data_IF_745206111119
#
_entry.id   IF_745206111119
#
_cell.length_a   1.000
_cell.length_b   1.000
_cell.length_c   1.000
_cell.angle_alpha   90.00
_cell.angle_beta   90.00
_cell.angle_gamma   90.00
#
_symmetry.space_group_name_H-M   'P 1'
#
loop_
_entity.id
_entity.type
_entity.pdbx_description
1 polymer ?
#
# COMPACT_ATOMS: atom_id res chain seq x y z
N UNK A 1 47.96 4.58 16.88
CA UNK A 1 46.48 3.58 16.15
C UNK A 1 45.51 3.89 17.49
N UNK A 2 44.61 4.84 16.83
CA UNK A 2 43.10 5.39 17.54
C UNK A 2 42.41 4.20 17.92
N UNK A 3 42.01 3.87 18.84
CA UNK A 3 41.10 2.97 19.12
C UNK A 3 39.43 3.44 18.24
N UNK A 4 39.30 1.66 17.15
CA UNK A 4 37.74 1.83 16.59
C UNK A 4 36.38 1.92 17.97
N UNK A 5 35.97 2.78 18.19
CA UNK A 5 35.06 2.41 19.18
C UNK A 5 33.58 2.33 17.95
N UNK A 6 33.45 1.16 18.63
CA UNK A 6 32.06 0.06 18.38
C UNK A 6 31.32 1.07 18.87
N UNK A 7 30.08 1.79 18.26
CA UNK A 7 28.85 2.20 18.33
C UNK A 7 28.01 1.12 18.50
N UNK A 8 28.05 0.96 19.24
CA UNK A 8 26.78 -0.78 20.13
C UNK A 8 25.54 0.35 19.57
N UNK A 9 24.60 -0.07 18.82
CA UNK A 9 23.35 -0.12 18.34
C UNK A 9 22.45 -0.53 19.50
N UNK A 10 21.52 0.11 20.48
CA UNK A 10 21.12 0.22 21.72
C UNK A 10 19.89 -0.55 20.55
N UNK A 11 19.87 -1.68 21.44
CA UNK A 11 18.44 -2.68 20.97
C UNK A 11 17.68 -2.43 21.79
N UNK A 12 16.05 -1.74 21.42
CA UNK A 12 15.27 -2.01 22.02
C UNK A 12 14.37 -3.36 23.16
N UNK A 13 14.26 -3.06 24.41
CA UNK A 13 13.72 -4.31 24.96
C UNK A 13 13.09 -5.22 24.74
N UNK A 14 12.55 -4.76 23.53
CA UNK A 14 11.21 -5.91 22.99
C UNK A 14 12.18 -6.27 21.36
N UNK A 15 12.75 -6.22 21.14
CA UNK A 15 13.67 -6.79 20.21
C UNK A 15 13.07 -6.27 18.81
N UNK A 16 12.34 -5.28 18.66
CA UNK A 16 11.65 -4.61 17.86
C UNK A 16 12.71 -3.71 16.85
N UNK A 17 13.44 -4.56 16.15
CA UNK A 17 14.15 -3.21 14.74
C UNK A 17 13.19 -1.87 14.08
N UNK A 18 13.98 -0.92 14.26
CA UNK A 18 13.75 0.86 13.90
C UNK A 18 12.97 0.60 12.99
N UNK A 19 11.67 0.87 13.39
CA UNK A 19 10.99 1.64 12.27
C UNK A 19 10.66 3.25 12.04
N UNK A 20 11.11 3.20 10.63
CA UNK A 20 10.91 5.09 10.41
C UNK A 20 9.55 5.08 9.88
N UNK A 21 9.37 6.19 10.74
CA UNK A 21 7.71 6.75 10.75
C UNK A 21 7.66 7.82 9.88
N UNK A 22 6.86 7.93 8.95
CA UNK A 22 6.59 8.41 8.01
C UNK A 22 4.84 9.21 7.98
N UNK A 23 4.73 10.78 7.88
CA UNK A 23 3.75 11.40 7.66
C UNK A 23 3.29 11.94 6.65
N UNK A 24 1.97 11.59 6.06
CA UNK A 24 1.54 12.18 5.25
C UNK A 24 0.08 12.69 5.46
N UNK A 25 0.13 13.79 4.88
CA UNK A 25 -0.98 14.80 4.44
C UNK A 25 -1.61 14.97 2.68
N UNK A 26 -2.16 14.34 2.83
CA UNK A 26 -3.06 14.19 1.31
C UNK A 26 -3.83 14.61 1.06
N UNK A 27 -4.18 15.92 0.43
CA UNK A 27 -5.23 16.52 -0.73
C UNK A 27 -6.21 15.74 -1.64
N UNK A 28 -6.98 14.81 -1.38
CA UNK A 28 -7.23 14.01 -2.12
C UNK A 28 -8.46 14.25 -3.05
N UNK A 29 -8.35 14.65 -4.33
CA UNK A 29 -9.51 14.67 -5.17
C UNK A 29 -9.54 13.31 -6.34
N UNK A 30 -10.54 12.63 -5.90
CA UNK A 30 -10.74 11.69 -6.50
C UNK A 30 -11.94 11.83 -7.69
N UNK A 31 -11.81 11.93 -9.16
CA UNK A 31 -12.68 12.97 -9.67
C UNK A 31 -13.83 11.46 -10.05
N UNK A 32 -12.92 10.24 -10.52
CA UNK A 32 -13.77 9.28 -10.78
C UNK A 32 -14.99 8.07 -10.17
N UNK A 33 -14.39 8.59 -8.27
CA UNK A 33 -15.33 8.42 -7.35
C UNK A 33 -15.93 9.79 -6.52
N UNK A 34 -15.89 10.78 -6.83
CA UNK A 34 -16.74 11.83 -6.64
C UNK A 34 -15.91 12.30 -4.88
N UNK A 35 -15.17 12.10 -4.79
CA UNK A 35 -14.38 11.67 -3.41
C UNK A 35 -13.46 12.77 -2.89
N UNK A 36 -13.14 13.75 -2.42
CA UNK A 36 -12.88 14.73 -2.01
C UNK A 36 -12.62 15.06 -0.46
N UNK A 37 -11.22 14.70 0.11
CA UNK A 37 -10.87 14.58 1.11
C UNK A 37 -9.68 14.97 1.50
N UNK A 38 -9.05 15.12 3.22
CA UNK A 38 -7.86 15.72 3.30
C UNK A 38 -7.79 14.42 4.35
N UNK A 39 -6.35 13.98 3.82
CA UNK A 39 -6.02 12.63 4.60
C UNK A 39 -4.82 12.77 5.72
N UNK A 40 -4.78 12.61 6.60
CA UNK A 40 -3.37 12.80 7.28
C UNK A 40 -3.19 11.39 8.24
N UNK A 41 -2.17 10.79 7.86
CA UNK A 41 -1.99 9.33 8.80
C UNK A 41 -0.58 9.20 8.48
N UNK A 42 0.19 7.95 9.77
CA UNK A 42 1.17 7.96 9.84
C UNK A 42 1.59 6.82 9.30
N UNK A 43 2.57 6.53 8.66
CA UNK A 43 2.69 5.12 8.05
C UNK A 43 4.33 4.64 8.64
N UNK A 44 4.71 3.29 9.77
CA UNK A 44 5.92 2.87 10.21
C UNK A 44 6.00 1.75 8.89
N UNK A 45 7.57 2.04 8.28
CA UNK A 45 8.24 1.37 6.84
C UNK A 45 9.39 0.51 8.10
N UNK A 46 8.66 -0.76 7.63
CA UNK A 46 9.38 -1.86 8.49
C UNK A 46 11.10 -2.07 7.14
N UNK A 47 12.35 -2.10 8.03
CA UNK A 47 13.33 -2.26 7.27
C UNK A 47 13.72 -3.21 6.30
N UNK A 48 12.43 -4.01 6.20
CA UNK A 48 12.57 -4.63 4.81
C UNK A 48 11.49 -4.03 3.89
N UNK A 49 10.55 -2.91 3.64
CA UNK A 49 9.97 -1.97 2.81
C UNK A 49 11.17 -1.32 2.51
N UNK A 50 11.04 -1.45 0.96
CA UNK A 50 11.21 -0.77 0.20
C UNK A 50 10.36 0.73 -0.09
N UNK A 51 11.13 2.07 -0.29
CA UNK A 51 10.17 2.92 -0.60
C UNK A 51 9.49 2.88 -1.63
N UNK A 52 9.01 2.31 -2.98
CA UNK A 52 8.07 1.59 -3.87
C UNK A 52 6.58 1.13 -3.28
N UNK A 53 7.82 -0.06 -1.88
CA UNK A 53 6.42 -0.46 -1.50
C UNK A 53 5.43 0.68 -0.60
N UNK A 54 6.63 1.21 -0.04
CA UNK A 54 6.12 1.99 1.38
C UNK A 54 4.64 3.19 0.34
N UNK A 55 5.65 3.51 -0.68
CA UNK A 55 4.47 4.33 -1.74
C UNK A 55 3.41 3.44 -1.86
N UNK A 56 3.36 2.68 -2.78
CA UNK A 56 1.83 1.58 -3.16
C UNK A 56 0.93 1.57 -1.80
N UNK A 57 1.67 1.06 -0.75
CA UNK A 57 0.70 1.60 0.61
C UNK A 57 -0.17 2.78 0.70
N UNK A 58 0.64 3.99 0.52
CA UNK A 58 0.06 5.20 0.85
C UNK A 58 -0.70 5.32 -0.46
N UNK A 59 -0.40 4.89 -1.61
CA UNK A 59 -1.23 5.55 -2.64
C UNK A 59 -2.73 4.49 -3.03
N UNK A 60 -2.32 3.15 -2.37
CA UNK A 60 -3.42 2.16 -2.12
C UNK A 60 -4.56 2.75 -1.23
N UNK A 61 -4.29 3.35 -0.02
CA UNK A 61 -4.40 3.86 1.10
C UNK A 61 -5.50 5.03 0.30
N UNK A 62 -5.18 5.82 -0.37
CA UNK A 62 -5.69 6.93 -0.65
C UNK A 62 -6.54 6.74 -2.01
N UNK A 63 -6.20 6.10 -2.58
CA UNK A 63 -7.08 5.29 -3.97
C UNK A 63 -8.19 4.47 -3.93
N UNK A 64 -8.03 3.76 -2.25
CA UNK A 64 -9.15 2.89 -1.95
C UNK A 64 -9.59 3.90 -0.79
N UNK A 65 -9.56 4.83 -0.88
CA UNK A 65 -10.25 5.22 0.85
C UNK A 65 -12.10 5.01 0.35
N UNK A 66 -11.84 4.83 1.94
CA UNK A 66 -13.15 4.73 2.79
C UNK A 66 -13.38 5.15 3.84
N UNK A 67 -14.50 5.71 4.62
CA UNK A 67 -14.42 5.66 6.42
C UNK A 67 -14.27 4.32 6.80
N UNK A 68 -13.01 4.55 7.84
CA UNK A 68 -13.03 3.54 8.23
C UNK A 68 -11.73 1.97 8.06
N UNK A 69 -11.52 2.68 6.54
CA UNK A 69 -10.34 1.99 6.09
C UNK A 69 -8.87 2.18 6.82
N UNK A 70 -7.64 1.15 7.71
CA UNK A 70 -7.19 1.52 8.05
C UNK A 70 -5.73 0.42 8.03
N UNK A 71 -4.90 1.61 8.06
CA UNK A 71 -2.86 0.23 8.16
C UNK A 71 -3.62 -0.93 9.25
N UNK A 72 -2.63 -2.02 8.88
CA UNK A 72 -2.87 -3.09 9.69
C UNK A 72 -1.81 -2.98 10.45
N UNK A 73 -2.16 -3.13 11.69
CA UNK A 73 -0.90 -2.69 12.94
C UNK A 73 -0.10 -3.45 13.07
N UNK A 74 -0.01 -4.58 12.43
CA UNK A 74 0.81 -5.86 12.56
C UNK A 74 1.61 -5.73 11.22
N UNK A 75 0.76 -5.24 9.60
CA UNK A 75 1.59 -4.89 8.65
C UNK A 75 2.27 -6.16 7.91
N UNK A 76 3.60 -5.70 7.55
CA UNK A 76 4.67 -6.39 7.34
C UNK A 76 4.88 -7.85 8.06
N UNK A 77 4.85 -7.13 9.74
CA UNK A 77 5.28 -8.36 10.58
C UNK A 77 4.37 -9.75 10.98
N UNK A 78 3.18 -9.32 10.32
CA UNK A 78 2.63 -10.49 9.99
C UNK A 78 2.17 -10.82 8.06
N UNK A 79 2.85 -12.02 7.89
CA UNK A 79 2.65 -12.81 6.70
C UNK A 79 1.27 -12.76 6.12
N UNK A 80 0.54 -13.34 7.29
CA UNK A 80 -1.01 -13.42 7.27
C UNK A 80 -2.09 -12.43 7.37
N UNK A 81 -1.45 -10.68 7.96
CA UNK A 81 -2.63 -10.46 7.85
C UNK A 81 -2.43 -8.94 6.57
N UNK A 82 -3.43 -8.58 6.40
CA UNK A 82 -3.55 -7.82 4.81
C UNK A 82 -2.43 -6.64 5.06
N UNK A 83 -2.26 -5.75 4.51
CA UNK A 83 -1.47 -4.31 4.53
C UNK A 83 -2.40 -3.23 4.58
N UNK A 84 -3.71 -2.81 4.84
CA UNK A 84 -4.75 -1.95 4.37
C UNK A 84 -5.86 -2.80 4.76
N UNK A 85 -6.86 -2.51 6.06
CA UNK A 85 -7.70 -3.11 5.84
C UNK A 85 -9.22 -2.16 6.47
N UNK A 86 -10.42 -2.84 6.35
CA UNK A 86 -11.63 -2.49 6.98
C UNK A 86 -12.81 -3.43 7.84
N UNK A 87 -12.86 -2.82 8.93
CA UNK A 87 -13.87 -3.88 9.09
C UNK A 87 -15.42 -3.50 9.24
N UNK A 88 -16.17 -4.20 8.84
CA UNK A 88 -17.61 -4.47 8.96
C UNK A 88 -18.48 -4.90 10.25
N UNK A 89 -19.59 -4.83 9.98
CA UNK A 89 -20.56 -5.41 11.02
C UNK A 89 -19.65 -6.58 12.08
N UNK A 90 -19.83 -6.47 12.89
CA UNK A 90 -19.27 -7.59 13.68
C UNK A 90 -17.62 -8.67 14.20
N UNK A 91 -16.88 -7.48 13.63
CA UNK A 91 -15.71 -7.92 13.37
C UNK A 91 -15.29 -8.68 11.86
N UNK A 92 -16.11 -8.65 11.18
CA UNK A 92 -15.56 -9.42 9.66
C UNK A 92 -15.01 -8.31 9.23
N UNK A 93 -13.95 -9.07 8.36
CA UNK A 93 -13.22 -7.85 7.76
C UNK A 93 -14.54 -7.47 6.13
N UNK A 94 -14.41 -6.03 6.15
CA UNK A 94 -15.02 -5.86 4.55
C UNK A 94 -14.21 -5.57 3.45
N UNK A 95 -13.40 -4.91 3.86
CA UNK A 95 -12.04 -4.79 2.51
C UNK A 95 -10.50 -5.16 3.28
N UNK A 96 -10.16 -5.79 2.16
CA UNK A 96 -8.98 -6.49 2.56
C UNK A 96 -7.81 -6.33 1.13
N UNK A 97 -6.99 -5.53 1.66
CA UNK A 97 -6.25 -4.66 0.49
C UNK A 97 -4.55 -5.42 0.99
N UNK A 98 -4.16 -5.68 -0.43
CA UNK A 98 -2.80 -6.68 -0.11
C UNK A 98 -1.59 -5.95 -1.19
N UNK A 99 -0.48 -5.41 -0.72
CA UNK A 99 0.89 -4.70 -1.79
C UNK A 99 1.83 -5.48 -2.01
N UNK A 100 1.90 -5.55 -3.72
CA UNK A 100 2.99 -6.14 -4.27
C UNK A 100 2.78 -7.91 -4.89
N UNK A 101 3.19 -8.56 -4.77
CA UNK A 101 3.37 -10.01 -4.93
C UNK A 101 2.61 -11.03 -4.27
N UNK A 102 1.01 -11.08 -3.75
CA UNK A 102 0.75 -12.11 -2.53
C UNK A 102 0.36 -13.10 -3.44
N UNK A 103 0.64 -14.29 -2.44
CA UNK A 103 1.02 -15.75 -2.77
C UNK A 103 -0.59 -15.86 -2.87
N UNK A 104 -0.95 -16.76 -3.95
CA UNK A 104 -2.08 -17.52 -4.28
C UNK A 104 -3.23 -17.90 -3.39
N UNK A 105 -1.78 -18.52 -2.19
CA UNK A 105 -2.74 -19.35 -0.75
C UNK A 105 -3.12 -17.57 0.00
N UNK A 106 -2.30 -16.85 0.20
CA UNK A 106 -2.75 -15.61 0.86
C UNK A 106 -4.15 -15.17 0.35
N UNK A 107 -4.15 -15.02 -1.02
CA UNK A 107 -5.56 -14.32 -1.42
C UNK A 107 -6.50 -15.37 -1.15
N UNK A 108 -6.41 -16.56 -1.17
CA UNK A 108 -7.19 -17.36 -1.09
C UNK A 108 -8.00 -17.51 0.14
N UNK A 109 -7.03 -17.43 1.04
CA UNK A 109 -7.57 -17.32 2.77
C UNK A 109 -8.49 -15.64 3.17
N UNK A 110 -7.83 -14.45 1.95
CA UNK A 110 -8.63 -13.39 2.07
C UNK A 110 -9.70 -13.23 1.52
N UNK A 111 -10.22 -14.21 0.13
CA UNK A 111 -11.43 -14.09 -0.38
C UNK A 111 -12.38 -14.77 0.12
N UNK A 112 -11.87 -15.69 1.16
CA UNK A 112 -12.63 -16.37 2.89
C UNK A 112 -12.91 -15.53 3.90
N UNK A 113 -11.76 -14.82 4.17
CA UNK A 113 -12.04 -13.81 5.41
C UNK A 113 -12.96 -12.44 5.26
N UNK A 114 -12.82 -11.49 4.27
CA UNK A 114 -12.93 -10.56 3.75
C UNK A 114 -14.55 -10.56 2.28
N UNK A 115 -15.71 -9.56 2.48
CA UNK A 115 -16.15 -9.14 1.57
C UNK A 115 -15.53 -8.23 0.10
N UNK A 116 -14.50 -7.90 0.05
CA UNK A 116 -13.83 -7.59 -0.96
C UNK A 116 -12.37 -7.44 -0.34
N UNK A 117 -11.66 -7.56 -2.19
CA UNK A 117 -10.41 -7.99 -1.67
C UNK A 117 -9.61 -7.22 -3.35
N UNK A 118 -8.79 -6.42 -3.11
CA UNK A 118 -7.76 -5.75 -3.91
C UNK A 118 -6.49 -5.64 -3.48
N UNK A 119 -5.53 -5.90 -4.67
CA UNK A 119 -4.15 -5.88 -5.02
C UNK A 119 -3.81 -4.64 -5.49
N UNK A 120 -2.89 -4.14 -4.80
CA UNK A 120 -1.80 -3.09 -5.22
C UNK A 120 -0.50 -3.11 -5.55
N UNK A 121 -0.31 -3.28 -6.95
CA UNK A 121 0.96 -3.99 -7.22
C UNK A 121 1.80 -2.93 -7.95
N UNK A 122 3.21 -3.03 -8.00
CA UNK A 122 4.17 -2.41 -9.01
C UNK A 122 4.89 -3.95 -9.73
N UNK A 123 4.81 -4.78 -9.73
CA UNK A 123 4.85 -5.27 -10.75
C UNK A 123 4.05 -6.02 -11.54
N UNK A 124 4.38 -6.77 -12.70
CA UNK A 124 3.50 -7.23 -13.73
C UNK A 124 2.05 -7.66 -13.07
N UNK A 125 1.22 -7.13 -13.52
CA UNK A 125 -0.04 -7.89 -12.80
C UNK A 125 -0.44 -8.80 -13.74
N UNK A 126 -0.50 -9.39 -14.56
CA UNK A 126 -0.66 -10.78 -15.50
C UNK A 126 0.24 -11.82 -15.09
N UNK A 127 1.28 -11.74 -14.50
CA UNK A 127 2.01 -12.74 -13.61
C UNK A 127 1.23 -13.24 -12.35
N UNK A 128 0.99 -12.42 -11.59
CA UNK A 128 0.15 -12.25 -10.26
C UNK A 128 -1.73 -13.05 -10.95
N UNK A 129 -2.48 -12.43 -11.64
CA UNK A 129 -3.00 -12.65 -12.28
C UNK A 129 -2.96 -14.34 -12.79
N UNK A 130 -2.05 -14.78 -13.63
CA UNK A 130 -1.94 -16.12 -13.80
C UNK A 130 -1.37 -16.80 -12.65
N UNK A 131 -0.68 -16.52 -11.91
CA UNK A 131 -0.81 -17.29 -10.60
C UNK A 131 -2.16 -17.67 -9.90
N UNK A 132 -2.60 -16.41 -9.87
CA UNK A 132 -4.12 -16.42 -8.80
C UNK A 132 -5.14 -17.58 -9.90
N UNK A 133 -5.07 -17.72 -11.10
CA UNK A 133 -5.94 -18.56 -12.24
C UNK A 133 -5.47 -19.94 -12.19
N UNK A 134 -3.81 -20.28 -11.74
CA UNK A 134 -3.98 -21.68 -11.82
C UNK A 134 -3.80 -22.55 -10.54
N UNK A 135 -3.96 -21.35 -10.07
CA UNK A 135 -4.04 -21.88 -8.35
C UNK A 135 -5.44 -21.74 -7.75
N UNK A 136 -6.38 -21.74 -8.75
CA UNK A 136 -7.79 -21.81 -8.19
C UNK A 136 -7.94 -21.21 -7.09
N UNK A 137 -7.64 -20.02 -6.85
CA UNK A 137 -7.86 -19.38 -5.37
C UNK A 137 -9.84 -18.45 -5.66
N UNK A 138 -10.12 -19.21 -4.46
CA UNK A 138 -11.47 -18.39 -3.93
C UNK A 138 -11.96 -17.46 -4.65
N UNK A 139 -13.54 -16.98 -5.33
CA UNK A 139 -13.87 -15.80 -5.77
C UNK A 139 -12.59 -15.14 -6.48
N UNK A 140 -11.78 -15.48 -7.19
CA UNK A 140 -10.58 -15.23 -8.23
C UNK A 140 -11.12 -14.14 -8.84
N UNK A 141 -11.94 -14.19 -9.96
CA UNK A 141 -12.50 -13.04 -10.47
C UNK A 141 -13.16 -11.86 -9.82
N UNK A 142 -13.48 -11.46 -8.42
CA UNK A 142 -13.66 -11.24 -7.57
C UNK A 142 -12.61 -9.81 -7.10
N UNK A 143 -11.54 -10.63 -7.27
CA UNK A 143 -10.23 -9.78 -6.66
C UNK A 143 -9.45 -8.78 -7.95
N UNK A 144 -9.52 -8.01 -7.45
CA UNK A 144 -9.06 -6.97 -8.31
C UNK A 144 -7.63 -6.14 -8.05
N UNK A 145 -7.23 -5.89 -9.61
CA UNK A 145 -5.45 -5.97 -9.62
C UNK A 145 -5.46 -4.70 -9.45
N UNK A 146 -4.69 -3.62 -9.32
CA UNK A 146 -4.62 -2.14 -9.78
C UNK A 146 -2.94 -2.13 -10.02
N UNK A 147 -2.56 -2.00 -10.66
CA UNK A 147 -0.89 -2.05 -11.10
C UNK A 147 -1.04 -0.35 -10.96
N UNK A 148 0.59 0.04 -10.59
CA UNK A 148 1.05 1.51 -10.56
C UNK A 148 2.49 1.66 -11.67
N UNK A 149 2.33 1.63 -11.83
CA UNK A 149 4.27 1.77 -13.22
C UNK A 149 5.28 2.41 -12.19
N UNK A 150 6.05 1.33 -11.98
CA UNK A 150 7.25 1.60 -10.99
C UNK A 150 8.38 2.85 -11.42
N UNK A 151 8.32 2.96 -12.50
CA UNK A 151 9.33 4.26 -12.54
C UNK A 151 8.38 5.66 -11.78
N UNK A 152 7.30 5.81 -11.79
CA UNK A 152 6.25 6.54 -10.99
C UNK A 152 6.70 6.68 -9.77
N UNK A 153 6.61 5.28 -9.25
CA UNK A 153 7.31 5.66 -8.13
C UNK A 153 8.49 5.37 -7.54
N UNK A 154 9.83 5.12 -8.46
CA UNK A 154 11.21 5.89 -8.23
C UNK A 154 11.42 7.12 -8.35
N UNK A 155 10.63 7.62 -8.70
CA UNK A 155 10.41 9.45 -8.97
C UNK A 155 9.85 10.00 -7.77
N UNK A 156 8.31 9.60 -7.55
CA UNK A 156 7.89 10.16 -6.45
C UNK A 156 8.78 9.36 -4.76
N UNK A 157 9.84 8.39 -4.86
CA UNK A 157 11.02 8.35 -3.98
C UNK A 157 11.53 9.21 -3.83
N UNK A 158 12.24 9.74 -4.48
CA UNK A 158 13.09 11.12 -4.51
C UNK A 158 12.60 12.39 -4.22
N UNK A 159 11.01 12.35 -3.75
CA UNK A 159 10.89 13.29 -3.41
C UNK A 159 10.24 13.09 -1.84
N UNK A 160 10.46 12.21 -1.34
CA UNK A 160 9.71 11.16 -0.31
C UNK A 160 11.00 11.73 1.40
N UNK A 161 9.98 12.31 1.88
CA UNK A 161 10.28 13.24 3.22
C UNK A 161 9.69 12.27 4.96
N UNK A 162 10.03 13.00 5.72
CA UNK A 162 9.70 12.01 7.07
C UNK A 162 8.44 12.68 7.13
N UNK A 163 7.88 13.64 6.85
CA UNK A 163 6.54 14.57 6.39
C UNK A 163 6.53 15.13 4.85
N UNK A 164 5.74 14.79 4.61
CA UNK A 164 5.01 14.71 3.54
C UNK A 164 3.28 15.67 3.47
N UNK A 165 3.63 16.74 2.54
CA UNK A 165 2.40 17.01 2.09
C UNK A 165 2.14 16.89 0.34
N UNK A 166 0.85 16.54 0.19
CA UNK A 166 0.82 15.49 -1.53
C UNK A 166 -0.45 16.39 -1.76
N UNK A 167 -0.95 16.75 -3.00
CA UNK A 167 -2.27 17.20 -3.57
C UNK A 167 -2.55 15.71 -4.48
N UNK A 168 -3.56 14.63 -4.39
CA UNK A 168 -3.44 13.81 -5.58
C UNK A 168 -4.62 13.99 -6.23
N UNK A 169 -4.83 14.05 -7.48
CA UNK A 169 -5.87 14.03 -8.38
C UNK A 169 -5.63 12.61 -8.74
N UNK A 170 -6.93 12.02 -9.10
CA UNK A 170 -7.29 10.82 -9.66
C UNK A 170 -8.73 11.41 -10.67
N UNK A 171 -8.50 11.15 -11.90
CA UNK A 171 -9.16 11.53 -13.15
C UNK A 171 -8.91 10.56 -14.38
N UNK A 172 -10.17 9.88 -15.32
CA UNK A 172 -10.05 8.68 -16.11
C UNK A 172 -8.93 7.70 -15.82
N UNK A 173 -8.97 7.07 -14.58
CA UNK A 173 -7.72 6.30 -13.88
C UNK A 173 -6.29 6.78 -14.28
N UNK A 174 -6.23 7.99 -14.58
CA UNK A 174 -4.49 8.86 -14.24
C UNK A 174 -5.02 9.05 -12.74
N UNK A 175 -3.32 9.13 -12.49
CA UNK A 175 -3.23 9.72 -10.47
C UNK A 175 -2.21 10.50 -11.37
N UNK A 176 -2.58 11.85 -10.82
CA UNK A 176 -1.45 13.31 -10.39
C UNK A 176 -1.23 13.07 -8.97
N UNK A 177 0.09 12.97 -8.76
CA UNK A 177 0.46 13.59 -7.56
C UNK A 177 1.47 14.63 -7.13
N UNK A 178 1.04 15.74 -6.34
CA UNK A 178 2.10 16.78 -6.63
C UNK A 178 2.55 17.11 -5.30
N UNK A 179 3.85 17.05 -5.19
CA UNK A 179 4.73 17.09 -4.10
C UNK A 179 5.69 18.78 -4.41
N UNK A 180 6.20 19.30 -3.32
CA UNK A 180 7.28 20.88 -3.31
C UNK A 180 6.63 21.55 -4.85
N UNK A 181 5.91 21.36 -5.73
CA UNK A 181 5.26 22.06 -6.75
C UNK A 181 5.37 21.40 -7.73
N UNK A 182 5.46 19.99 -7.92
CA UNK A 182 6.57 19.42 -9.14
C UNK A 182 5.19 18.36 -8.86
N UNK A 183 4.86 18.06 -10.47
CA UNK A 183 3.58 16.80 -10.56
C UNK A 183 4.20 15.23 -11.26
N UNK A 184 3.74 14.85 -10.32
CA UNK A 184 4.54 13.31 -10.78
C UNK A 184 2.84 12.53 -11.64
N UNK A 185 2.80 11.73 -12.57
CA UNK A 185 1.61 11.15 -13.31
C UNK A 185 2.05 9.91 -13.54
N UNK A 186 1.15 9.25 -13.57
CA UNK A 186 0.56 7.72 -13.82
C UNK A 186 -0.65 7.05 -14.37
N UNK A 187 -0.73 6.18 -14.96
CA UNK A 187 -2.10 5.96 -15.93
C UNK A 187 -1.96 4.36 -15.07
N UNK A 188 -3.16 4.16 -14.11
CA UNK A 188 -3.34 3.13 -13.27
C UNK A 188 -3.82 2.19 -14.05
N UNK A 189 -3.12 0.70 -14.33
CA UNK A 189 -3.88 -0.55 -14.74
C UNK A 189 -4.83 -1.04 -13.88
N UNK A 190 -5.80 -1.15 -14.37
CA UNK A 190 -7.07 -1.84 -13.70
C UNK A 190 -7.21 -3.38 -14.19
N UNK A 191 -7.25 -4.26 -13.19
CA UNK A 191 -7.50 -5.80 -13.70
C UNK A 191 -8.37 -6.55 -12.78
N UNK A 192 -9.06 -7.35 -13.28
CA UNK A 192 -9.39 -8.54 -12.09
C UNK A 192 -8.54 -9.79 -12.32
N UNK A 193 -8.61 -10.63 -11.54
CA UNK A 193 -7.91 -11.93 -11.26
C UNK A 193 -8.38 -12.99 -12.67
#
# INVERSE_FOLDING_TARGET
MPASSEESASLDPCGKEPRLLFRFQIELSDVDRGVYETLDFRVAQHPSETHPYLLTRVLAYALAYEEGLEFSAQGLGDPEAPAILKYGAHQSVATWIEIGNPTSRKLHKATKSASRVSVFTYKNPDVLRADIQENQVHRASEIEIVAVEPAFLDELSEALEKNNRWSLLVQSGQVDVTVAGRTHSTQLRQTHA
#
